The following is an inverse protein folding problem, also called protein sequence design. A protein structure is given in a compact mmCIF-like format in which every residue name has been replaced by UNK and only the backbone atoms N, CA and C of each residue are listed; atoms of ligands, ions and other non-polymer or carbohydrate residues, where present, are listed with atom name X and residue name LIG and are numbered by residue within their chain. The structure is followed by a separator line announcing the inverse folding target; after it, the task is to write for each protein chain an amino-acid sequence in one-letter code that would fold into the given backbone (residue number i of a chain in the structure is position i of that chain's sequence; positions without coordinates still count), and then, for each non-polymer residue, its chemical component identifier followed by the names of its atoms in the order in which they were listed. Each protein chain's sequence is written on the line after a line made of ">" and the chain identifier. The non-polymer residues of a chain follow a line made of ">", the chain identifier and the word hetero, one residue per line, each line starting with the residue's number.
data_IF_273646192809
#
_entry.id   IF_273646192809
#
_cell.length_a   1.000
_cell.length_b   1.000
_cell.length_c   1.000
_cell.angle_alpha   90.00
_cell.angle_beta   90.00
_cell.angle_gamma   90.00
#
_symmetry.space_group_name_H-M   'P 1'
#
loop_
_entity.id
_entity.type
_entity.pdbx_description
1 polymer ?
#
# COMPACT_ATOMS: atom_id res chain seq x y z
N UNK A 1 -15.93 72.60 -22.17
CA UNK A 1 -15.90 71.23 -22.79
C UNK A 1 -14.87 70.99 -23.58
N UNK A 2 -14.55 70.37 -22.83
CA UNK A 2 -13.33 69.47 -23.34
C UNK A 2 -13.02 67.90 -22.65
N UNK A 3 -13.45 66.71 -23.81
CA UNK A 3 -13.66 65.52 -23.37
C UNK A 3 -12.60 64.83 -22.67
N UNK A 4 -11.75 63.97 -22.08
CA UNK A 4 -10.89 63.40 -21.22
C UNK A 4 -11.35 61.88 -22.14
N UNK A 5 -10.73 61.34 -23.15
CA UNK A 5 -10.75 60.04 -23.11
C UNK A 5 -9.42 59.37 -22.26
N UNK A 6 -9.78 58.40 -21.53
CA UNK A 6 -9.21 57.83 -20.91
C UNK A 6 -8.80 56.61 -21.88
N UNK A 7 -7.86 56.38 -21.57
CA UNK A 7 -6.74 55.26 -22.71
C UNK A 7 -6.82 54.19 -21.98
N UNK A 8 -7.56 53.02 -21.77
CA UNK A 8 -7.14 51.35 -21.24
C UNK A 8 -5.95 51.04 -21.48
N UNK A 9 -5.52 51.40 -20.77
CA UNK A 9 -3.58 50.45 -20.75
C UNK A 9 -4.13 48.46 -20.73
N UNK A 10 -4.11 47.99 -21.77
CA UNK A 10 -3.71 46.08 -21.35
C UNK A 10 -2.66 46.34 -20.94
N UNK A 11 -2.93 46.17 -19.19
CA UNK A 11 -2.09 45.30 -18.31
C UNK A 11 -1.48 43.68 -19.09
N UNK A 12 -0.70 43.98 -19.78
CA UNK A 12 -0.33 42.60 -19.97
C UNK A 12 0.54 41.85 -18.85
N UNK A 13 -0.52 40.42 -18.59
CA UNK A 13 0.03 39.80 -17.71
C UNK A 13 1.68 39.53 -17.57
N UNK A 14 1.95 40.09 -16.65
CA UNK A 14 3.48 39.66 -16.52
C UNK A 14 4.33 38.66 -16.52
N UNK A 15 4.96 37.69 -17.28
CA UNK A 15 5.69 36.67 -17.89
C UNK A 15 5.57 35.60 -15.99
N UNK A 16 5.75 36.63 -14.76
CA UNK A 16 6.47 36.41 -13.31
C UNK A 16 4.55 35.84 -13.04
N UNK A 17 3.50 36.86 -13.62
CA UNK A 17 2.50 36.40 -13.10
C UNK A 17 1.63 34.94 -13.43
N UNK A 18 2.26 34.55 -14.74
CA UNK A 18 2.03 33.46 -14.82
C UNK A 18 2.71 32.12 -14.85
N UNK A 19 3.84 32.43 -14.31
CA UNK A 19 4.52 31.24 -13.83
C UNK A 19 4.16 31.12 -12.22
N UNK A 20 4.20 32.03 -11.54
CA UNK A 20 3.02 32.23 -10.19
C UNK A 20 1.85 31.22 -10.10
N UNK A 21 1.16 31.77 -10.99
CA UNK A 21 -0.31 30.83 -10.92
C UNK A 21 0.06 29.97 -11.53
N UNK A 22 0.72 28.99 -12.49
CA UNK A 22 1.11 27.78 -12.99
C UNK A 22 1.70 27.09 -11.37
N UNK A 23 2.30 27.78 -11.05
CA UNK A 23 2.99 27.09 -9.89
C UNK A 23 2.44 26.64 -8.66
N UNK A 24 0.88 27.63 -8.85
CA UNK A 24 0.21 27.30 -7.22
C UNK A 24 -0.62 26.56 -7.39
N UNK A 25 -1.32 26.45 -9.15
CA UNK A 25 -1.95 25.08 -9.55
C UNK A 25 -1.41 23.54 -9.92
N UNK A 26 -0.29 23.61 -9.87
CA UNK A 26 0.71 22.80 -9.72
C UNK A 26 0.43 21.77 -8.30
N UNK A 27 0.79 23.03 -7.48
CA UNK A 27 0.64 22.85 -5.54
C UNK A 27 -0.56 22.44 -5.82
N UNK A 28 -1.73 22.59 -5.87
CA UNK A 28 -2.86 22.33 -5.84
C UNK A 28 -3.19 20.55 -6.12
N UNK A 29 -2.74 20.14 -7.35
CA UNK A 29 -2.92 18.72 -8.24
C UNK A 29 -2.14 17.82 -6.84
N UNK A 30 -0.87 18.61 -6.77
CA UNK A 30 0.24 17.31 -5.89
C UNK A 30 -0.09 17.03 -4.41
N UNK A 31 -1.03 16.56 -4.15
CA UNK A 31 -1.52 16.49 -2.89
C UNK A 31 -2.29 14.97 -2.40
N UNK A 32 -2.01 14.13 -1.16
CA UNK A 32 -1.33 12.84 -0.68
C UNK A 32 -3.22 12.23 -1.52
N UNK A 33 -3.92 13.27 -1.52
CA UNK A 33 -5.35 13.07 -1.81
C UNK A 33 -5.74 12.42 -3.26
N UNK A 34 -4.80 13.01 -4.02
CA UNK A 34 -4.64 12.75 -5.59
C UNK A 34 -4.38 11.57 -5.74
N UNK A 35 -2.96 11.30 -5.02
CA UNK A 35 -1.54 10.45 -5.03
C UNK A 35 -2.30 9.18 -4.99
N UNK A 36 -3.80 8.92 -3.86
CA UNK A 36 -4.24 7.67 -3.14
C UNK A 36 -5.42 7.75 -4.77
N UNK A 37 -5.86 8.77 -5.11
CA UNK A 37 -7.02 8.55 -6.56
C UNK A 37 -6.11 7.69 -7.83
N UNK A 38 -4.94 8.09 -7.94
CA UNK A 38 -4.20 7.41 -9.56
C UNK A 38 -3.53 5.81 -8.57
N UNK A 39 -3.54 5.89 -7.35
CA UNK A 39 -3.14 4.73 -7.22
C UNK A 39 -4.41 4.08 -7.44
N UNK A 40 -5.79 4.12 -7.08
CA UNK A 40 -6.61 3.66 -6.84
C UNK A 40 -6.87 3.34 -8.67
N UNK A 41 -6.86 3.99 -9.59
CA UNK A 41 -6.44 4.08 -11.01
C UNK A 41 -5.51 3.06 -11.48
N UNK A 42 -4.28 3.10 -10.68
CA UNK A 42 -3.19 2.38 -10.95
C UNK A 42 -3.49 0.77 -10.98
N UNK A 43 -3.92 0.61 -9.54
CA UNK A 43 -4.48 -0.82 -9.54
C UNK A 43 -5.47 -1.25 -10.59
N UNK A 44 -7.01 -0.68 -10.44
CA UNK A 44 -7.95 -0.57 -11.88
C UNK A 44 -7.18 -1.04 -13.18
N UNK A 45 -6.45 -0.31 -13.49
CA UNK A 45 -5.75 -0.70 -14.77
C UNK A 45 -5.30 -1.54 -15.11
N UNK A 46 -4.12 -1.76 -14.22
CA UNK A 46 -3.39 -3.23 -13.75
C UNK A 46 -4.19 -4.30 -13.69
N UNK A 47 -5.45 -4.57 -13.14
CA UNK A 47 -5.97 -5.61 -12.91
C UNK A 47 -6.70 -5.57 -14.06
N UNK A 48 -7.89 -4.89 -15.10
CA UNK A 48 -7.59 -5.00 -16.07
C UNK A 48 -6.83 -5.73 -17.44
N UNK A 49 -5.61 -4.91 -17.78
CA UNK A 49 -4.72 -5.19 -18.35
C UNK A 49 -4.21 -6.53 -18.01
N UNK A 50 -4.27 -7.33 -16.70
CA UNK A 50 -3.62 -8.57 -16.50
C UNK A 50 -4.61 -9.40 -16.57
N UNK A 51 -5.66 -9.49 -16.06
CA UNK A 51 -6.81 -10.38 -17.27
C UNK A 51 -6.89 -10.23 -18.36
N UNK A 52 -6.97 -9.20 -19.08
CA UNK A 52 -6.63 -9.20 -20.92
C UNK A 52 -5.36 -10.30 -21.02
N UNK A 53 -4.09 -10.03 -20.23
CA UNK A 53 -3.17 -10.65 -20.88
C UNK A 53 -3.21 -12.12 -20.21
N UNK A 54 -3.61 -11.92 -19.13
CA UNK A 54 -3.92 -13.73 -19.01
C UNK A 54 -4.76 -14.26 -20.25
N UNK A 55 -5.61 -13.93 -19.99
CA UNK A 55 -7.14 -14.56 -21.14
C UNK A 55 -6.67 -14.57 -22.49
N UNK A 56 -5.86 -13.93 -23.16
CA UNK A 56 -5.72 -13.61 -24.49
C UNK A 56 -4.33 -13.82 -25.04
N UNK A 57 -3.25 -13.80 -24.05
CA UNK A 57 -1.71 -14.02 -24.43
C UNK A 57 -1.28 -14.73 -23.64
N UNK A 58 -2.08 -15.94 -22.73
CA UNK A 58 -0.80 -16.76 -22.16
C UNK A 58 -1.52 -18.25 -22.73
N UNK A 59 -0.82 -19.22 -22.52
CA UNK A 59 -1.24 -20.11 -22.73
C UNK A 59 -1.08 -21.53 -21.75
N UNK A 60 -2.07 -21.84 -21.49
CA UNK A 60 -2.23 -22.38 -19.70
C UNK A 60 -1.49 -23.91 -20.06
N UNK A 61 -1.55 -24.58 -21.41
CA UNK A 61 -1.16 -25.76 -21.26
C UNK A 61 0.66 -25.53 -21.54
N UNK A 62 1.46 -24.64 -21.99
CA UNK A 62 2.78 -24.82 -21.68
C UNK A 62 3.36 -23.65 -20.88
N UNK A 63 2.74 -22.59 -20.24
CA UNK A 63 2.73 -21.77 -19.54
C UNK A 63 3.31 -20.65 -19.47
N UNK A 64 3.80 -20.55 -21.13
CA UNK A 64 4.32 -19.65 -21.71
C UNK A 64 3.45 -18.15 -22.43
N UNK A 65 3.59 -16.75 -22.61
CA UNK A 65 3.10 -15.88 -23.29
C UNK A 65 3.21 -16.39 -25.02
N UNK A 66 2.10 -16.14 -25.54
CA UNK A 66 1.71 -16.36 -27.28
C UNK A 66 2.81 -15.33 -27.83
N UNK A 67 2.45 -14.24 -26.99
CA UNK A 67 3.08 -13.07 -27.60
C UNK A 67 4.69 -12.47 -27.18
N UNK A 68 5.38 -13.16 -26.77
CA UNK A 68 6.65 -13.41 -26.28
C UNK A 68 6.54 -12.10 -25.41
N UNK A 69 5.88 -11.84 -24.21
CA UNK A 69 5.75 -11.30 -23.23
C UNK A 69 5.43 -9.60 -23.53
N UNK A 70 4.93 -9.31 -24.37
CA UNK A 70 5.38 -8.05 -24.85
C UNK A 70 3.88 -7.56 -23.67
N UNK A 71 2.54 -8.12 -23.70
CA UNK A 71 1.38 -7.91 -23.51
C UNK A 71 1.82 -8.00 -21.74
N UNK A 72 2.62 -8.84 -20.98
CA UNK A 72 2.84 -8.98 -19.84
C UNK A 72 3.91 -7.91 -19.28
N UNK A 73 4.86 -7.11 -20.29
CA UNK A 73 5.38 -6.22 -19.69
C UNK A 73 4.72 -4.60 -19.51
N UNK A 74 3.88 -4.63 -20.71
CA UNK A 74 2.76 -3.32 -20.47
C UNK A 74 1.96 -3.54 -19.20
N UNK A 75 1.46 -4.69 -18.75
CA UNK A 75 0.34 -5.11 -17.32
C UNK A 75 1.24 -4.97 -16.35
N UNK A 76 2.75 -4.90 -16.51
CA UNK A 76 3.35 -4.78 -14.78
C UNK A 76 4.15 -2.97 -15.31
N UNK A 77 4.02 -2.85 -16.67
CA UNK A 77 4.69 -1.08 -16.25
C UNK A 77 3.56 -0.15 -16.49
N UNK A 78 2.44 -0.05 -16.68
CA UNK A 78 1.47 0.28 -16.48
C UNK A 78 1.12 0.71 -15.12
N UNK A 79 0.58 -0.15 -14.40
CA UNK A 79 0.72 0.05 -12.74
C UNK A 79 2.20 0.29 -11.86
N UNK A 80 2.78 0.04 -12.63
CA UNK A 80 4.36 0.78 -11.77
C UNK A 80 4.38 2.50 -11.87
N UNK A 81 4.52 2.46 -13.41
CA UNK A 81 4.48 4.01 -13.55
C UNK A 81 3.29 5.04 -12.59
N UNK A 82 1.84 4.10 -12.88
CA UNK A 82 1.47 5.15 -12.26
C UNK A 82 1.38 5.07 -10.54
N UNK A 83 2.11 3.80 -10.14
CA UNK A 83 2.66 3.81 -9.01
C UNK A 83 3.89 5.01 -8.62
N UNK A 84 4.83 5.17 -9.35
CA UNK A 84 5.82 5.89 -9.16
C UNK A 84 5.18 6.95 -9.29
N UNK A 85 4.61 7.96 -10.67
CA UNK A 85 3.51 9.10 -10.23
C UNK A 85 3.05 9.14 -8.74
N UNK A 86 2.13 8.13 -8.45
CA UNK A 86 1.45 8.69 -7.03
C UNK A 86 2.29 8.51 -5.99
N UNK A 87 3.15 7.93 -6.51
CA UNK A 87 4.65 7.84 -4.76
C UNK A 87 5.29 9.73 -4.81
N UNK A 88 6.06 10.16 -6.36
CA UNK A 88 6.29 11.08 -6.30
C UNK A 88 5.27 12.28 -6.13
N UNK A 89 4.08 12.25 -6.26
CA UNK A 89 2.83 13.24 -5.28
C UNK A 89 2.87 13.06 -4.09
N UNK A 90 2.99 12.01 -3.29
CA UNK A 90 3.54 11.86 -2.13
C UNK A 90 4.64 12.80 -1.79
N UNK A 91 5.67 12.37 -2.25
CA UNK A 91 7.28 13.04 -1.38
C UNK A 91 7.07 13.99 -2.16
N UNK A 92 6.48 14.86 -2.73
CA UNK A 92 6.33 16.48 -3.30
C UNK A 92 5.57 17.05 -2.40
N UNK A 93 4.07 16.41 -1.77
CA UNK A 93 3.45 16.78 -0.93
C UNK A 93 4.50 17.92 0.11
N UNK A 94 3.47 18.97 0.05
CA UNK A 94 4.14 19.97 1.82
C UNK A 94 3.59 19.87 2.84
N UNK A 95 2.79 18.29 3.04
CA UNK A 95 1.91 17.96 4.17
C UNK A 95 2.34 17.23 5.15
N UNK A 96 2.61 17.89 6.27
CA UNK A 96 3.16 16.82 7.16
C UNK A 96 2.59 15.66 7.91
N UNK A 97 3.09 14.63 7.69
CA UNK A 97 2.58 13.46 8.27
C UNK A 97 2.40 13.12 10.05
N UNK A 98 1.43 13.80 11.04
CA UNK A 98 1.47 14.00 12.08
C UNK A 98 1.31 12.23 12.84
N UNK A 99 1.64 12.32 14.24
CA UNK A 99 1.75 11.11 14.60
C UNK A 99 0.03 10.54 14.52
N UNK A 100 -0.11 9.40 14.78
CA UNK A 100 -1.16 8.23 14.45
C UNK A 100 -2.11 8.69 15.80
N UNK A 101 -3.01 9.51 15.39
CA UNK A 101 -4.51 10.26 15.99
C UNK A 101 -5.89 8.76 16.08
N UNK A 102 -5.81 7.82 16.83
CA UNK A 102 -6.82 6.60 17.54
C UNK A 102 -8.25 7.80 17.22
N UNK A 103 -8.98 7.16 16.56
CA UNK A 103 -10.34 7.87 16.11
C UNK A 103 -11.48 6.55 15.88
N UNK A 104 -12.78 7.22 16.01
CA UNK A 104 -13.80 6.12 15.34
C UNK A 104 -13.61 6.34 14.03
N UNK A 105 -13.28 5.21 13.64
CA UNK A 105 -13.89 4.82 12.00
C UNK A 105 -13.84 3.24 11.33
N UNK A 106 -15.72 3.31 11.37
CA UNK A 106 -15.73 2.28 10.93
C UNK A 106 -15.16 1.79 9.17
N UNK A 107 -15.28 2.27 8.56
CA UNK A 107 -14.45 1.69 7.20
C UNK A 107 -13.09 1.07 7.85
N UNK A 108 -11.94 1.84 8.53
CA UNK A 108 -10.78 0.56 8.85
C UNK A 108 -11.12 -0.31 10.52
N UNK A 109 -12.14 -0.10 10.53
CA UNK A 109 -13.09 -1.34 11.74
C UNK A 109 -12.84 -2.08 11.02
N UNK A 110 -13.99 -2.12 9.62
CA UNK A 110 -14.44 -3.25 8.95
C UNK A 110 -13.31 -3.79 8.39
N UNK A 111 -12.69 -3.30 7.49
CA UNK A 111 -11.01 -3.98 6.79
C UNK A 111 -10.61 -4.17 7.77
N UNK A 112 -9.85 -4.20 9.19
CA UNK A 112 -9.21 -4.64 10.03
C UNK A 112 -9.76 -6.27 10.48
N UNK A 113 -11.35 -6.06 10.61
CA UNK A 113 -11.71 -7.23 11.10
C UNK A 113 -11.75 -8.24 9.95
N UNK A 114 -12.73 -8.35 8.70
CA UNK A 114 -12.20 -8.54 6.96
C UNK A 114 -10.49 -9.00 7.08
N UNK A 115 -9.39 -8.02 7.40
CA UNK A 115 -8.30 -8.84 7.12
C UNK A 115 -7.59 -9.64 8.06
N UNK A 116 -8.05 -9.41 9.98
CA UNK A 116 -7.85 -10.52 10.53
C UNK A 116 -8.97 -11.51 10.58
N UNK A 117 -10.06 -12.07 9.83
CA UNK A 117 -10.84 -13.23 9.96
C UNK A 117 -10.29 -14.24 8.68
N UNK A 118 -10.16 -13.22 7.67
CA UNK A 118 -9.92 -14.16 6.35
C UNK A 118 -8.05 -14.71 6.40
N UNK A 119 -7.65 -14.04 7.11
CA UNK A 119 -6.06 -14.55 7.59
C UNK A 119 -6.12 -15.46 8.44
N UNK A 120 -7.27 -15.57 9.41
CA UNK A 120 -7.31 -16.88 10.16
C UNK A 120 -7.88 -18.11 9.45
N UNK A 121 -9.02 -17.51 8.64
CA UNK A 121 -9.81 -18.51 7.60
C UNK A 121 -8.82 -19.16 6.57
N UNK A 122 -7.38 -18.52 5.64
CA UNK A 122 -6.72 -18.53 4.85
C UNK A 122 -5.74 -19.49 6.00
N UNK A 123 -5.51 -19.50 6.68
CA UNK A 123 -4.56 -20.17 7.80
C UNK A 123 -5.42 -21.56 7.59
N UNK A 124 -6.11 -21.61 7.99
CA UNK A 124 -7.17 -22.80 7.85
C UNK A 124 -7.10 -24.03 6.97
N UNK A 125 -7.32 -22.67 5.54
CA UNK A 125 -7.30 -23.48 4.81
C UNK A 125 -5.84 -24.05 3.76
N UNK A 126 -4.49 -23.66 4.50
CA UNK A 126 -3.76 -23.84 4.00
C UNK A 126 -2.58 -25.02 4.57
N UNK A 127 -3.77 -24.90 6.31
CA UNK A 127 -3.40 -26.31 7.00
C UNK A 127 -4.18 -27.51 6.46
N UNK A 128 -5.04 -27.44 6.04
CA UNK A 128 -5.72 -28.41 5.15
C UNK A 128 -4.63 -28.95 3.74
N UNK A 129 -4.34 -28.23 3.09
CA UNK A 129 -3.69 -28.06 2.06
C UNK A 129 -2.03 -28.29 2.29
N UNK A 130 -1.28 -28.45 3.40
CA UNK A 130 -0.43 -28.72 3.92
C UNK A 130 -0.73 -30.67 4.23
N UNK A 131 -1.34 -30.67 4.44
CA UNK A 131 -2.12 -32.00 5.26
C UNK A 131 -2.03 -32.93 3.82
N UNK A 132 -2.63 -32.21 2.67
CA UNK A 132 -2.92 -33.31 1.55
C UNK A 132 -1.78 -32.90 0.51
N UNK A 133 -1.38 -32.13 0.68
CA UNK A 133 -0.28 -31.91 -0.62
C UNK A 133 1.23 -32.01 -0.05
N UNK A 134 1.62 -31.92 0.90
CA UNK A 134 3.33 -31.67 1.82
C UNK A 134 3.28 -32.85 2.78
N UNK A 135 2.39 -33.85 2.62
CA UNK A 135 2.88 -35.19 3.66
C UNK A 135 3.95 -35.37 4.01
N UNK A 136 4.86 -34.24 5.04
CA UNK A 136 6.32 -34.61 6.02
C UNK A 136 7.58 -33.95 4.70
N UNK A 137 7.18 -33.26 3.56
CA UNK A 137 8.45 -32.81 3.23
C UNK A 137 9.38 -31.73 3.38
N UNK A 138 10.38 -31.44 3.11
CA UNK A 138 11.80 -30.16 3.74
C UNK A 138 11.56 -29.29 3.68
N UNK A 139 10.16 -28.62 3.07
CA UNK A 139 9.47 -27.16 3.04
C UNK A 139 8.16 -27.50 3.91
N UNK A 140 7.71 -28.77 4.57
CA UNK A 140 6.68 -28.27 5.83
C UNK A 140 6.65 -27.04 7.09
N UNK A 141 7.97 -27.11 7.28
CA UNK A 141 8.53 -26.18 8.58
C UNK A 141 8.42 -24.39 7.87
N UNK A 142 8.23 -24.39 7.09
CA UNK A 142 8.07 -22.78 6.01
C UNK A 142 6.81 -22.54 6.05
N UNK A 143 5.74 -23.70 5.61
CA UNK A 143 4.41 -23.54 5.50
C UNK A 143 3.68 -23.65 6.90
N UNK A 144 4.55 -24.20 7.88
CA UNK A 144 3.70 -24.07 9.03
C UNK A 144 3.84 -22.58 9.93
N UNK A 145 5.32 -22.21 9.53
CA UNK A 145 6.05 -20.88 10.32
C UNK A 145 5.08 -19.66 9.50
N UNK A 146 4.84 -20.12 8.47
CA UNK A 146 3.81 -18.69 7.99
C UNK A 146 2.07 -19.32 8.09
N UNK A 147 1.86 -20.06 8.76
CA UNK A 147 0.37 -20.68 9.07
C UNK A 147 0.56 -20.25 10.57
N UNK A 148 1.54 -19.94 11.37
CA UNK A 148 1.34 -19.42 12.48
C UNK A 148 1.40 -17.93 12.87
N UNK A 149 2.17 -17.47 11.82
CA UNK A 149 2.20 -15.90 11.55
C UNK A 149 0.96 -15.43 10.94
N UNK A 150 0.27 -16.02 10.27
CA UNK A 150 -1.69 -16.03 9.80
C UNK A 150 -2.18 -15.82 10.97
N UNK A 151 -1.76 -16.80 11.67
CA UNK A 151 -2.67 -17.48 12.96
C UNK A 151 -2.91 -15.60 14.01
N UNK A 152 -1.47 -15.88 14.44
CA UNK A 152 -0.78 -14.24 15.50
C UNK A 152 -1.10 -13.24 14.86
N UNK A 153 -1.00 -12.44 13.08
CA UNK A 153 -1.06 -11.91 12.64
C UNK A 153 -2.75 -11.58 12.95
N UNK A 154 -3.46 -12.62 12.11
CA UNK A 154 -5.01 -12.56 11.97
C UNK A 154 -5.74 -11.91 13.54
N UNK A 155 -5.02 -12.07 14.61
CA UNK A 155 -5.50 -11.83 16.11
C UNK A 155 -5.35 -10.73 16.07
N UNK A 156 -3.82 -10.05 15.82
CA UNK A 156 -3.33 -8.49 16.18
C UNK A 156 -4.60 -7.64 15.19
N UNK A 157 -4.71 -8.26 13.70
CA UNK A 157 -5.58 -7.23 12.97
C UNK A 157 -7.15 -7.18 13.86
N UNK A 158 -7.74 -8.36 14.73
CA UNK A 158 -8.97 -8.34 15.52
C UNK A 158 -9.19 -7.12 16.28
N UNK A 159 -7.95 -7.11 17.04
CA UNK A 159 -7.45 -6.16 18.39
C UNK A 159 -7.21 -4.83 17.55
N UNK A 160 -6.50 -4.71 16.86
CA UNK A 160 -6.98 -3.63 15.68
C UNK A 160 -8.17 -2.98 15.40
N UNK A 161 -9.01 -4.09 14.77
CA UNK A 161 -10.38 -3.65 14.80
C UNK A 161 -11.14 -2.99 15.50
N UNK A 162 -11.08 -3.60 16.98
CA UNK A 162 -11.77 -3.47 18.28
C UNK A 162 -11.05 -1.72 18.47
N UNK A 163 -10.47 -1.52 17.79
CA UNK A 163 -9.48 -0.21 18.54
C UNK A 163 -10.26 0.94 17.31
N UNK A 164 -10.32 0.44 16.46
CA UNK A 164 -10.86 1.33 15.38
C UNK A 164 -12.10 1.67 15.55
N UNK A 165 -12.92 0.72 15.78
CA UNK A 165 -14.14 0.47 16.06
C UNK A 165 -14.84 1.70 17.75
N UNK A 166 -13.71 1.26 18.27
CA UNK A 166 -13.48 2.28 19.88
C UNK A 166 -13.59 3.38 20.06
N UNK A 167 -12.32 3.91 18.91
CA UNK A 167 -11.28 4.91 18.38
C UNK A 167 -10.66 4.96 19.69
N UNK A 168 -10.31 4.00 20.38
CA UNK A 168 -8.96 3.79 21.38
C UNK A 168 -7.68 2.76 20.89
N UNK A 169 -6.63 3.67 21.15
CA UNK A 169 -5.18 2.61 20.69
C UNK A 169 -5.40 1.19 21.95
N UNK A 170 -6.28 0.13 21.31
CA UNK A 170 -5.81 -1.07 22.14
C UNK A 170 -4.94 -1.76 22.60
N UNK A 171 -3.99 -1.74 21.67
CA UNK A 171 -2.66 -1.91 21.74
C UNK A 171 -1.13 -1.49 21.77
N UNK A 172 -1.66 0.18 22.42
CA UNK A 172 -0.98 1.06 22.87
C UNK A 172 0.40 0.27 24.14
N UNK A 173 -0.67 0.36 25.04
CA UNK A 173 0.67 -1.10 26.28
C UNK A 173 1.47 -2.31 26.08
N UNK A 174 1.37 -2.09 24.55
CA UNK A 174 1.98 -3.23 24.21
C UNK A 174 2.46 -3.50 22.44
N UNK A 175 3.09 -1.79 22.55
CA UNK A 175 3.25 -1.59 20.81
C UNK A 175 4.14 -2.87 19.89
N UNK A 176 4.72 -4.07 21.11
CA UNK A 176 5.43 -4.84 20.32
C UNK A 176 4.48 -5.86 19.84
N UNK A 177 3.27 -5.85 19.62
CA UNK A 177 2.21 -6.62 19.32
C UNK A 177 1.93 -6.48 17.65
N UNK A 178 2.22 -5.20 17.06
CA UNK A 178 2.52 -4.54 16.00
C UNK A 178 3.47 -5.13 15.19
N UNK A 179 4.53 -5.47 15.52
CA UNK A 179 5.89 -6.27 15.03
C UNK A 179 5.28 -8.00 14.32
N UNK A 180 4.38 -8.69 15.02
CA UNK A 180 3.87 -9.80 14.49
C UNK A 180 3.38 -9.39 12.73
N UNK A 181 2.38 -8.28 12.62
CA UNK A 181 2.42 -8.00 10.77
C UNK A 181 3.91 -8.11 10.02
N UNK A 182 4.78 -7.56 10.77
CA UNK A 182 6.22 -7.75 9.90
C UNK A 182 6.87 -9.02 9.77
N UNK A 183 6.84 -9.70 10.89
CA UNK A 183 6.88 -11.17 10.76
C UNK A 183 6.06 -12.00 9.55
N UNK A 184 4.87 -12.05 9.90
CA UNK A 184 3.93 -12.16 8.73
C UNK A 184 4.66 -11.93 7.21
N UNK A 185 5.14 -10.94 7.10
CA UNK A 185 5.52 -10.11 5.96
C UNK A 185 7.08 -10.90 5.28
N UNK A 186 7.74 -10.94 6.62
CA UNK A 186 8.64 -11.58 6.60
C UNK A 186 8.94 -13.14 5.66
N UNK A 187 7.76 -13.70 6.52
CA UNK A 187 7.41 -15.58 7.06
C UNK A 187 6.71 -15.31 5.03
N UNK A 188 5.43 -14.53 4.61
CA UNK A 188 5.45 -14.02 3.03
C UNK A 188 5.98 -14.08 2.34
N UNK A 189 7.44 -13.26 2.40
CA UNK A 189 8.25 -12.63 1.27
C UNK A 189 9.23 -14.19 1.28
N UNK A 190 9.76 -14.86 2.39
CA UNK A 190 10.14 -15.79 2.37
C UNK A 190 9.31 -17.44 1.34
N UNK A 191 8.42 -17.24 2.17
CA UNK A 191 7.61 -18.19 0.89
C UNK A 191 7.51 -17.85 -0.23
N UNK A 192 7.31 -16.69 -0.74
CA UNK A 192 6.96 -16.55 -2.21
C UNK A 192 8.20 -16.47 -3.00
N UNK A 193 9.42 -16.49 -2.30
CA UNK A 193 10.61 -16.57 -3.00
C UNK A 193 11.26 -17.67 -2.93
N UNK A 194 11.40 -18.58 -2.08
CA UNK A 194 11.62 -19.86 -2.47
C UNK A 194 10.82 -20.54 -3.11
N UNK A 195 9.56 -20.53 -2.99
CA UNK A 195 8.67 -21.59 -3.43
C UNK A 195 8.31 -21.36 -4.99
N UNK A 196 7.69 -19.91 -4.94
CA UNK A 196 7.24 -19.25 -6.21
C UNK A 196 7.69 -18.01 -7.17
N UNK A 197 8.98 -17.78 -6.62
CA UNK A 197 9.83 -17.27 -7.78
C UNK A 197 10.64 -18.14 -7.97
N UNK A 198 10.30 -19.67 -8.46
CA UNK A 198 10.95 -20.29 -9.79
C UNK A 198 10.09 -20.48 -11.07
N UNK A 199 8.83 -19.93 -11.02
CA UNK A 199 8.58 -19.90 -12.42
C UNK A 199 9.04 -19.87 -13.66
N UNK A 200 8.48 -19.92 -15.22
CA UNK A 200 9.44 -19.41 -15.59
C UNK A 200 9.14 -18.41 -16.50
N UNK A 201 8.10 -17.60 -15.76
CA UNK A 201 7.90 -16.35 -16.34
C UNK A 201 8.41 -15.24 -15.24
N UNK A 202 9.42 -14.57 -16.22
CA UNK A 202 9.79 -12.87 -15.30
C UNK A 202 9.21 -12.58 -14.90
N UNK A 203 8.13 -11.85 -15.55
CA UNK A 203 7.24 -10.69 -14.98
C UNK A 203 6.19 -11.45 -14.19
N UNK A 204 5.72 -12.46 -13.54
CA UNK A 204 5.07 -13.26 -12.69
C UNK A 204 5.79 -13.09 -11.52
N UNK A 205 7.09 -13.51 -11.74
CA UNK A 205 7.90 -13.23 -10.27
C UNK A 205 8.24 -11.77 -9.70
N UNK A 206 8.33 -10.88 -10.89
CA UNK A 206 9.02 -9.41 -10.34
C UNK A 206 7.53 -8.97 -9.29
N UNK A 207 5.77 -9.52 -10.03
CA UNK A 207 4.90 -9.21 -9.26
C UNK A 207 5.09 -9.80 -8.13
N UNK A 208 5.22 -10.72 -7.96
CA UNK A 208 4.93 -11.80 -6.78
C UNK A 208 6.45 -11.45 -5.66
N UNK A 209 7.51 -11.01 -6.16
CA UNK A 209 8.37 -10.63 -4.67
C UNK A 209 8.51 -9.36 -5.41
N UNK A 210 8.34 -8.61 -6.05
CA UNK A 210 8.04 -6.71 -5.42
C UNK A 210 7.25 -6.78 -4.47
N UNK A 211 5.57 -7.41 -4.94
CA UNK A 211 4.46 -6.91 -4.12
C UNK A 211 4.62 -7.43 -2.67
N UNK A 212 5.27 -8.74 -2.42
CA UNK A 212 5.25 -9.28 -1.16
C UNK A 212 6.82 -7.97 -0.47
N UNK A 213 8.08 -7.64 -0.89
CA UNK A 213 8.92 -6.79 -0.51
C UNK A 213 8.09 -5.24 -0.21
N UNK A 214 7.28 -4.90 -1.12
CA UNK A 214 6.67 -3.85 -0.58
C UNK A 214 5.73 -3.90 0.20
N UNK A 215 5.18 -4.88 0.08
CA UNK A 215 3.74 -5.09 1.48
C UNK A 215 4.72 -5.69 3.08
N UNK A 216 5.89 -6.01 3.20
CA UNK A 216 6.42 -6.25 3.91
C UNK A 216 6.78 -4.77 4.35
N UNK A 217 7.56 -3.76 3.68
CA UNK A 217 8.30 -2.60 4.04
C UNK A 217 6.42 -1.59 4.09
N UNK A 218 5.77 -1.87 3.80
CA UNK A 218 4.44 -1.15 4.18
C UNK A 218 4.02 -1.55 5.92
N UNK A 219 3.85 -2.98 6.33
CA UNK A 219 3.90 -3.15 7.28
C UNK A 219 4.32 -2.33 8.53
N UNK A 220 5.73 -2.72 7.93
CA UNK A 220 7.26 -2.26 8.95
C UNK A 220 6.93 -0.88 9.31
N UNK A 221 6.63 -0.06 7.99
CA UNK A 221 5.93 1.52 8.89
C UNK A 221 4.90 1.68 8.98
N UNK A 222 4.28 0.93 9.10
CA UNK A 222 2.68 0.81 9.36
C UNK A 222 2.82 0.58 10.79
N UNK A 223 3.37 -0.52 11.58
CA UNK A 223 3.99 -0.67 12.78
C UNK A 223 4.77 0.17 13.59
N UNK A 224 5.59 0.88 13.13
CA UNK A 224 6.40 2.44 13.64
C UNK A 224 4.82 3.41 13.54
N UNK A 225 4.49 3.38 12.68
CA UNK A 225 3.61 4.33 12.85
C UNK A 225 2.20 4.40 13.81
N UNK A 226 1.83 3.02 14.40
CA UNK A 226 0.96 2.80 15.69
C UNK A 226 1.69 2.47 16.55
N UNK A 227 3.28 2.12 16.90
CA UNK A 227 3.70 2.09 17.92
C UNK A 227 4.49 3.46 18.56
N UNK A 228 3.90 4.34 17.57
CA UNK A 228 4.56 6.00 17.95
C UNK A 228 6.25 6.18 17.38
N UNK A 229 6.51 5.68 17.19
CA UNK A 229 7.91 5.26 16.72
C UNK A 229 8.19 6.03 15.65
N UNK A 230 9.16 7.19 15.02
CA UNK A 230 8.93 8.11 13.98
C UNK A 230 8.27 8.73 13.24
N UNK A 231 7.36 9.46 13.93
CA UNK A 231 5.79 9.96 13.06
C UNK A 231 6.36 10.24 12.10
N UNK A 232 7.50 11.42 12.04
CA UNK A 232 7.31 12.01 10.56
C UNK A 232 7.87 11.24 9.56
N UNK A 233 9.38 10.76 9.84
CA UNK A 233 9.78 9.41 8.63
C UNK A 233 8.93 8.68 8.30
N UNK A 234 8.25 7.56 9.32
CA UNK A 234 7.41 6.53 8.83
C UNK A 234 6.01 6.57 7.82
N UNK A 235 5.67 8.02 8.32
CA UNK A 235 4.59 8.09 7.84
C UNK A 235 5.01 8.40 6.42
N UNK A 236 5.28 9.46 5.79
CA UNK A 236 6.08 9.79 4.35
C UNK A 236 6.52 8.21 4.01
N UNK A 237 7.36 7.52 4.37
CA UNK A 237 7.77 5.84 3.79
C UNK A 237 6.54 4.98 3.91
N UNK A 238 5.89 5.27 4.57
CA UNK A 238 4.38 3.96 4.87
C UNK A 238 3.22 4.65 3.24
N UNK A 239 3.23 5.51 3.49
CA UNK A 239 2.40 6.24 2.32
C UNK A 239 2.94 5.20 0.98
N UNK A 240 4.62 6.26 0.15
CA UNK A 240 5.52 5.28 -0.69
C UNK A 240 5.31 3.61 -0.84
N UNK A 241 5.70 3.16 0.19
CA UNK A 241 5.72 1.81 -0.34
C UNK A 241 4.86 1.12 0.11
N UNK A 242 3.69 1.31 0.84
CA UNK A 242 1.92 1.37 0.72
C UNK A 242 1.66 1.55 -0.49
N UNK A 243 1.85 2.68 -1.19
CA UNK A 243 1.20 2.65 -3.07
C UNK A 243 1.85 1.82 -3.88
N UNK A 244 3.20 1.44 -3.57
CA UNK A 244 3.70 0.05 -4.39
C UNK A 244 3.09 -1.30 -4.06
N UNK A 245 3.17 -1.60 -2.31
CA UNK A 245 2.27 -2.82 -1.91
C UNK A 245 0.49 -2.79 -2.58
N UNK A 246 -0.20 -1.70 -2.15
CA UNK A 246 -1.45 -1.77 -2.83
C UNK A 246 -1.64 -2.05 -4.34
N UNK A 247 -0.46 -1.62 -5.53
CA UNK A 247 -1.04 -1.51 -6.80
C UNK A 247 -0.54 -2.66 -7.56
N UNK A 248 1.01 -3.52 -6.74
CA UNK A 248 1.48 -4.56 -7.24
C UNK A 248 0.45 -5.66 -6.86
N UNK A 249 0.36 -5.50 -5.37
CA UNK A 249 -0.81 -7.26 -4.41
C UNK A 249 -1.47 -6.90 -5.37
N UNK A 250 -2.84 -5.65 -5.63
CA UNK A 250 -3.75 -5.81 -6.05
C UNK A 250 -3.88 -6.18 -7.33
N UNK A 251 -3.44 -5.42 -8.37
CA UNK A 251 -2.81 -6.00 -9.66
C UNK A 251 -2.84 -7.58 -9.80
N UNK A 252 -2.30 -8.27 -9.21
CA UNK A 252 -1.74 -9.43 -9.40
C UNK A 252 -2.50 -10.48 -8.75
N UNK A 253 -2.67 -9.81 -7.14
CA UNK A 253 -3.92 -11.41 -6.83
C UNK A 253 -5.36 -11.38 -6.95
N UNK A 254 -5.51 -10.00 -7.22
CA UNK A 254 -7.51 -9.88 -7.59
C UNK A 254 -7.39 -10.49 -9.10
N UNK A 255 -6.18 -10.18 -10.16
CA UNK A 255 -6.62 -10.52 -10.93
C UNK A 255 -6.05 -11.91 -11.18
N UNK A 256 -5.05 -13.04 -10.43
CA UNK A 256 -5.18 -14.12 -10.26
C UNK A 256 -6.83 -14.81 -9.82
N UNK A 257 -6.98 -14.16 -8.71
CA UNK A 257 -8.13 -14.59 -8.13
C UNK A 257 -9.78 -14.83 -8.87
N UNK A 258 -9.60 -13.27 -9.85
CA UNK A 258 -10.56 -13.82 -10.91
C UNK A 258 -10.51 -14.56 -12.16
N UNK A 259 -9.46 -15.13 -12.36
CA UNK A 259 -9.21 -16.07 -13.62
C UNK A 259 -9.61 -17.79 -12.91
N UNK A 260 -8.81 -17.86 -11.45
CA UNK A 260 -9.58 -19.15 -10.95
C UNK A 260 -11.27 -19.28 -10.67
N UNK A 261 -11.79 -18.33 -10.41
CA UNK A 261 -12.98 -17.75 -10.81
C UNK A 261 -13.75 -18.72 -12.03
N UNK A 262 -12.87 -18.20 -13.56
CA UNK A 262 -13.18 -18.12 -14.82
C UNK A 262 -12.53 -19.97 -14.75
N UNK A 263 -12.33 -20.46 -13.88
CA UNK A 263 -11.81 -22.02 -14.56
C UNK A 263 -10.45 -21.61 -15.34
N UNK A 264 -9.75 -20.85 -14.87
CA UNK A 264 -8.64 -20.95 -15.29
C UNK A 264 -7.53 -20.54 -14.44
N UNK A 265 -6.41 -21.95 -14.25
CA UNK A 265 -5.51 -22.10 -13.10
C UNK A 265 -3.87 -22.65 -13.97
N UNK A 266 -3.00 -21.83 -13.19
CA UNK A 266 -1.80 -22.24 -13.62
C UNK A 266 -0.81 -22.81 -12.87
N UNK A 267 -0.21 -23.89 -12.96
CA UNK A 267 0.51 -24.89 -11.90
C UNK A 267 1.91 -24.53 -12.11
N UNK A 268 1.92 -23.82 -10.47
CA UNK A 268 2.84 -22.80 -10.31
C UNK A 268 2.68 -21.48 -9.43
N UNK A 269 1.55 -21.42 -9.79
CA UNK A 269 0.72 -19.86 -8.74
C UNK A 269 0.99 -20.13 -7.49
N UNK A 270 1.20 -19.17 -6.89
CA UNK A 270 1.08 -18.89 -5.37
C UNK A 270 -0.76 -19.86 -5.11
N UNK A 271 -0.76 -20.58 -4.15
CA UNK A 271 -1.76 -21.05 -3.77
C UNK A 271 -3.12 -19.96 -2.99
N UNK A 272 -4.55 -20.07 -3.70
CA UNK A 272 -5.78 -19.23 -3.50
C UNK A 272 -5.79 -19.12 -1.71
N UNK A 273 -5.28 -19.67 -0.95
CA UNK A 273 -5.21 -19.23 0.43
C UNK A 273 -3.92 -18.46 0.64
N UNK A 274 -3.06 -18.29 0.18
CA UNK A 274 -1.80 -17.64 0.84
C UNK A 274 -1.73 -16.00 -0.53
N UNK A 275 -2.84 -16.01 -1.56
CA UNK A 275 -3.30 -15.20 -2.37
C UNK A 275 -4.14 -14.64 -1.44
N UNK A 276 -5.33 -14.92 -0.99
CA UNK A 276 -6.27 -14.20 -0.27
C UNK A 276 -5.89 -13.57 0.82
N UNK A 277 -4.89 -14.40 1.38
CA UNK A 277 -4.52 -13.68 2.68
C UNK A 277 -3.76 -12.04 2.48
N UNK A 278 -2.96 -12.37 1.42
CA UNK A 278 -1.88 -11.04 1.10
C UNK A 278 -2.76 -9.75 -0.19
N UNK A 279 -3.96 -10.05 -0.08
CA UNK A 279 -4.85 -9.29 -0.91
C UNK A 279 -5.36 -8.60 0.26
N UNK A 280 -6.07 -9.27 1.15
CA UNK A 280 -7.16 -8.41 2.32
C UNK A 280 -5.80 -7.34 3.21
N UNK A 281 -4.56 -8.33 3.42
CA UNK A 281 -3.75 -7.35 3.71
C UNK A 281 -3.30 -5.85 3.16
N UNK A 282 -3.11 -6.01 1.84
CA UNK A 282 -3.07 -4.72 1.01
C UNK A 282 -4.47 -3.86 0.72
N UNK A 283 -5.26 -4.63 0.88
CA UNK A 283 -6.70 -4.01 0.84
C UNK A 283 -7.01 -3.40 2.32
N UNK A 284 -6.28 -3.68 3.75
CA UNK A 284 -6.37 -3.13 4.60
C UNK A 284 -5.35 -2.21 4.92
N UNK A 285 -4.13 -2.03 3.81
CA UNK A 285 -2.80 -1.43 3.91
C UNK A 285 -3.80 0.02 3.53
N UNK A 286 -4.39 0.17 2.43
CA UNK A 286 -4.73 1.15 1.59
C UNK A 286 -5.76 1.67 2.25
N UNK A 287 -6.89 1.25 3.13
CA UNK A 287 -8.11 1.81 3.74
C UNK A 287 -7.16 2.30 5.01
N UNK A 288 -6.28 2.04 5.47
CA UNK A 288 -5.83 2.57 6.73
C UNK A 288 -4.99 3.88 6.47
N UNK A 289 -3.95 3.86 4.90
CA UNK A 289 -3.42 5.16 4.66
C UNK A 289 -4.87 6.41 4.19
N UNK A 290 -5.83 5.32 3.75
CA UNK A 290 -7.26 6.81 3.57
C UNK A 290 -7.41 7.24 4.58
N UNK A 291 -7.25 6.44 5.76
CA UNK A 291 -8.52 6.69 6.92
C UNK A 291 -7.03 7.74 7.74
N UNK A 292 -5.83 7.17 7.77
CA UNK A 292 -4.39 8.07 8.19
C UNK A 292 -4.52 9.62 8.01
N UNK A 293 -4.42 9.57 6.32
CA UNK A 293 -4.27 10.86 5.58
C UNK A 293 -6.10 11.89 6.43
N UNK A 294 -7.04 10.95 6.54
CA UNK A 294 -8.38 11.76 6.70
C UNK A 294 -8.03 12.40 7.96
N UNK A 295 -7.29 12.18 9.24
CA UNK A 295 -7.97 12.15 10.91
C UNK A 295 -6.41 12.47 11.31
N UNK A 296 -4.93 12.06 10.69
CA UNK A 296 -3.54 12.38 11.18
C UNK A 296 -2.70 13.28 10.86
N UNK A 297 -3.06 13.67 9.44
CA UNK A 297 -2.29 14.98 8.33
C UNK A 297 -2.59 15.69 8.86
N UNK A 298 -1.54 16.38 9.25
CA UNK A 298 -1.31 18.01 9.46
C UNK A 298 -1.32 18.38 8.57
N UNK A 299 -0.81 19.53 8.24
CA UNK A 299 -0.55 21.48 7.51
C UNK A 299 0.80 21.73 8.31
N UNK A 300 1.80 21.71 7.52
CA UNK A 300 2.93 22.37 8.01
C UNK A 300 2.35 23.95 8.12
N UNK A 301 2.45 24.27 9.59
CA UNK A 301 2.73 25.87 9.40
C UNK A 301 3.55 26.65 8.68
N UNK A 302 3.43 27.20 7.36
CA UNK A 302 4.26 28.40 6.68
C UNK A 302 4.65 29.19 7.71
N UNK A 303 6.19 28.85 8.14
CA UNK A 303 6.89 30.07 8.90
C UNK A 303 7.25 29.77 10.09
N UNK A 304 7.00 28.83 11.16
CA UNK A 304 6.37 28.79 12.25
C UNK A 304 7.64 27.71 12.84
N UNK A 305 8.37 26.86 12.34
CA UNK A 305 9.68 25.97 12.57
C UNK A 305 10.88 26.58 13.59
N UNK A 306 11.32 28.08 13.45
CA UNK A 306 12.49 28.13 13.71
C UNK A 306 12.09 29.24 14.55
N UNK A 307 10.82 30.16 14.95
CA UNK A 307 10.21 30.63 16.54
C UNK A 307 9.92 29.56 17.75
N UNK A 308 9.63 28.28 17.75
CA UNK A 308 9.20 27.54 18.58
C UNK A 308 10.41 26.93 19.08
N UNK A 309 11.44 26.85 18.45
CA UNK A 309 12.39 25.35 18.98
C UNK A 309 13.49 26.88 19.36
N UNK A 310 13.77 27.99 19.12
CA UNK A 310 14.32 29.42 19.93
C UNK A 310 13.88 29.43 20.81
N UNK A 311 12.63 29.42 21.29
CA UNK A 311 11.92 29.82 22.43
C UNK A 311 11.96 28.84 23.71
N UNK A 312 11.87 27.42 23.58
CA UNK A 312 11.92 26.25 24.31
C UNK A 312 13.63 26.33 24.70
N UNK A 313 15.19 26.53 23.48
CA UNK A 313 16.11 26.61 23.96
C UNK A 313 16.69 27.73 24.84
N UNK A 314 15.68 29.20 24.99
CA UNK A 314 16.13 29.83 25.48
C UNK A 314 14.88 29.68 27.35
N UNK A 315 14.45 29.01 27.22
CA UNK A 315 14.05 28.41 28.46
C UNK A 315 14.55 27.81 28.99
N UNK A 316 15.19 26.75 28.37
CA UNK A 316 16.23 25.70 29.42
C UNK A 316 17.47 26.27 29.24
N UNK A 317 17.73 27.59 28.95
CA UNK A 317 19.19 28.12 29.88
C UNK A 317 18.59 29.48 30.30
N UNK A 318 17.66 29.18 31.01
CA UNK A 318 17.38 30.46 31.89
C UNK A 318 16.79 29.75 33.22
N UNK A 319 17.02 28.50 33.50
CA UNK A 319 17.32 27.36 34.61
C UNK A 319 18.40 26.93 35.03
#
# INVERSE_FOLDING_TARGET
>A
MLYYRGSRQCCGASPVGEIVERRVDTMKFVNVGNALKVTCVGFAAGVLLRVVQMLYFFDYDTGFYTDGGVMAWISFGVPVALGLLASWMCFRSRRYFGPYVPRKNLLAGVAALLSGGVLLFSGALQWVELRSTYGGGEYWVLHLLFLICCGLFGLVQLFLSLGFFTGKNNLEKVPLLYLLGVLWGVAYLILVYVFYAKSSSMVENLFAVLGAVFLLLCLFYLCKLLAGVDEEGAAKRAFVTGIFAVVLNVTYLLANLSLLLLGRTYSGEIPPSVQLASLVVALFALVFLVAFRKYSLRRTPKGGAESGARHSAKRLKAK
#
